data_IF_697890693104
#
_entry.id   IF_697890693104
#
_cell.length_a   1.000
_cell.length_b   1.000
_cell.length_c   1.000
_cell.angle_alpha   90.00
_cell.angle_beta   90.00
_cell.angle_gamma   90.00
#
_symmetry.space_group_name_H-M   'P 1'
#
loop_
_entity.id
_entity.type
_entity.pdbx_description
1 polymer ?
#
# COMPACT_ATOMS: atom_id res chain seq x y z
N UNK A 1 -3.67 -0.84 10.75
CA UNK A 1 -2.56 -0.35 10.71
C UNK A 1 -2.13 0.93 10.59
N UNK A 2 -1.28 1.49 11.53
CA UNK A 2 -0.93 2.85 11.81
C UNK A 2 -0.06 2.94 11.40
N UNK A 3 -0.41 4.51 10.52
CA UNK A 3 1.15 5.16 10.33
C UNK A 3 2.05 5.52 11.36
N UNK A 4 3.65 4.73 11.06
CA UNK A 4 4.84 4.88 11.51
C UNK A 4 5.49 6.44 11.54
N UNK A 5 5.56 7.19 12.77
CA UNK A 5 6.08 8.35 12.79
C UNK A 5 7.77 8.79 11.90
N UNK A 6 8.06 9.42 11.67
CA UNK A 6 9.26 9.87 11.03
C UNK A 6 10.00 9.68 12.37
N UNK A 7 11.55 9.11 12.22
CA UNK A 7 12.34 9.03 13.34
C UNK A 7 13.21 10.26 12.99
N UNK A 8 13.00 10.76 12.13
CA UNK A 8 14.04 12.32 11.54
C UNK A 8 13.34 13.42 10.92
N UNK A 9 13.81 14.67 11.45
CA UNK A 9 12.90 15.68 10.89
C UNK A 9 13.47 16.33 9.29
N UNK A 10 14.87 16.27 9.17
CA UNK A 10 15.19 16.76 8.11
C UNK A 10 16.35 15.43 7.19
N UNK A 11 16.63 15.59 6.18
CA UNK A 11 17.25 14.84 5.43
C UNK A 11 18.16 15.64 4.18
N UNK A 12 19.43 15.51 4.11
CA UNK A 12 20.10 16.01 3.35
C UNK A 12 19.90 16.25 1.96
N UNK A 13 19.80 16.54 1.04
CA UNK A 13 19.48 16.63 -0.36
C UNK A 13 18.25 16.26 -0.51
N UNK A 14 17.04 16.49 0.40
CA UNK A 14 15.35 16.69 0.59
C UNK A 14 15.21 17.75 1.09
N UNK A 15 13.95 18.75 0.43
CA UNK A 15 13.59 19.79 1.33
C UNK A 15 12.52 19.51 2.55
N UNK A 16 12.05 20.16 3.73
CA UNK A 16 11.07 19.92 4.19
C UNK A 16 9.75 19.47 4.14
N UNK A 17 9.38 20.64 2.78
CA UNK A 17 7.85 20.25 2.12
C UNK A 17 7.65 18.89 1.57
N UNK A 18 9.09 18.23 0.86
CA UNK A 18 8.89 17.24 0.37
C UNK A 18 8.64 15.97 1.44
N UNK A 19 9.58 15.94 2.41
CA UNK A 19 9.61 15.04 3.66
C UNK A 19 8.22 15.04 3.97
N UNK A 20 7.57 16.00 4.47
CA UNK A 20 6.04 16.06 5.27
C UNK A 20 4.73 15.69 3.89
N UNK A 21 5.25 16.36 2.58
CA UNK A 21 4.17 15.67 1.64
C UNK A 21 4.18 13.89 1.16
N UNK A 22 5.62 13.82 1.26
CA UNK A 22 6.07 12.03 1.08
C UNK A 22 5.21 10.95 2.52
N UNK A 23 5.33 11.95 4.00
CA UNK A 23 5.33 11.29 4.55
C UNK A 23 3.89 11.53 5.38
N UNK A 24 3.21 12.84 5.37
CA UNK A 24 2.14 13.29 5.98
C UNK A 24 0.74 12.61 5.09
N UNK A 25 0.96 12.89 3.80
CA UNK A 25 0.03 12.45 2.50
C UNK A 25 -0.02 11.44 2.10
N UNK A 26 1.31 10.85 1.18
CA UNK A 26 1.24 10.03 0.47
C UNK A 26 1.38 8.50 1.38
N UNK A 27 2.49 8.50 2.64
CA UNK A 27 2.51 7.44 3.20
C UNK A 27 1.35 7.10 4.10
N UNK A 28 0.81 8.05 4.55
CA UNK A 28 -0.46 7.91 5.22
C UNK A 28 -1.68 7.33 4.58
N UNK A 29 -1.51 8.09 2.96
CA UNK A 29 -2.79 7.43 2.29
C UNK A 29 -2.46 6.10 1.49
N UNK A 30 -1.46 5.44 1.71
CA UNK A 30 -0.88 3.94 1.49
C UNK A 30 -1.40 3.21 2.71
N UNK A 31 -0.76 3.34 3.78
CA UNK A 31 -1.56 3.03 4.89
C UNK A 31 -2.99 2.80 4.72
N UNK A 32 -4.00 3.73 4.53
CA UNK A 32 -5.33 3.60 4.79
C UNK A 32 -6.04 2.93 3.69
N UNK A 33 -4.98 2.81 2.64
CA UNK A 33 -5.28 1.97 1.40
C UNK A 33 -4.95 0.69 1.58
N UNK A 34 -4.39 0.07 2.22
CA UNK A 34 -3.62 -0.99 2.83
C UNK A 34 -5.11 -1.68 3.71
N UNK A 35 -5.15 -0.28 4.75
CA UNK A 35 -5.99 -1.56 5.94
C UNK A 35 -7.58 -1.38 4.42
N UNK A 36 -8.21 -0.35 3.86
CA UNK A 36 -9.17 -0.66 3.27
C UNK A 36 -9.26 -2.35 2.46
N UNK A 37 -8.30 -2.49 1.80
CA UNK A 37 -8.34 -3.99 0.71
C UNK A 37 -8.01 -5.22 2.12
N UNK A 38 -7.54 -4.42 3.19
CA UNK A 38 -7.44 -6.20 4.31
C UNK A 38 -8.78 -6.44 4.70
N UNK A 39 -9.68 -5.13 5.17
CA UNK A 39 -11.33 -5.01 5.31
C UNK A 39 -12.05 -5.77 4.18
N UNK A 40 -11.72 -5.41 2.68
CA UNK A 40 -12.40 -5.88 1.71
C UNK A 40 -11.64 -7.47 1.82
N UNK A 41 -10.75 -7.76 1.81
CA UNK A 41 -10.54 -9.01 1.75
C UNK A 41 -11.07 -10.12 2.61
N UNK A 42 -11.42 -9.95 3.92
CA UNK A 42 -11.84 -10.65 5.13
C UNK A 42 -13.29 -11.21 4.42
N UNK A 43 -13.99 -10.20 3.90
CA UNK A 43 -15.36 -10.99 2.62
C UNK A 43 -15.17 -11.34 1.87
N UNK A 44 -14.28 -11.16 1.14
CA UNK A 44 -13.80 -11.61 -0.45
C UNK A 44 -14.09 -13.28 -0.94
N UNK A 45 -15.04 -13.40 -1.22
CA UNK A 45 -15.14 -14.45 -1.93
C UNK A 45 -14.28 -15.75 -2.53
N UNK A 46 -13.06 -16.30 -1.76
CA UNK A 46 -11.91 -17.23 -2.23
C UNK A 46 -12.96 -18.52 -3.38
N UNK A 47 -13.73 -18.52 -3.41
CA UNK A 47 -14.36 -19.72 -3.72
C UNK A 47 -15.07 -19.95 -5.24
N UNK A 48 -15.60 -18.58 -5.39
CA UNK A 48 -16.13 -18.12 -7.07
C UNK A 48 -14.47 -17.30 -7.92
N UNK A 49 -13.61 -17.43 -7.01
CA UNK A 49 -12.31 -16.88 -7.78
C UNK A 49 -12.12 -17.63 -9.32
N UNK A 50 -12.11 -17.44 -10.32
CA UNK A 50 -12.08 -17.39 -11.93
C UNK A 50 -10.28 -17.59 -11.82
N UNK A 51 -9.83 -18.51 -11.26
CA UNK A 51 -8.78 -18.53 -11.73
C UNK A 51 -8.18 -19.60 -12.78
N UNK A 52 -8.83 -18.65 -13.89
CA UNK A 52 -8.25 -18.91 -15.60
C UNK A 52 -6.56 -18.15 -15.56
N UNK A 53 -5.75 -19.00 -14.80
CA UNK A 53 -4.74 -18.56 -14.99
C UNK A 53 -4.10 -19.59 -16.35
N UNK A 54 -4.54 -19.39 -17.26
CA UNK A 54 -4.17 -19.98 -18.53
C UNK A 54 -2.88 -20.03 -18.92
N UNK A 55 -2.14 -21.19 -18.43
CA UNK A 55 -1.35 -21.35 -18.14
C UNK A 55 -0.66 -22.02 -20.36
N UNK A 56 -0.34 -20.87 -21.05
CA UNK A 56 -0.39 -21.27 -22.40
C UNK A 56 1.08 -21.53 -22.62
N UNK A 57 1.61 -22.69 -22.18
CA UNK A 57 3.02 -22.89 -22.68
C UNK A 57 2.92 -24.54 -23.07
N UNK A 58 2.36 -24.96 -24.71
CA UNK A 58 3.47 -25.23 -25.49
C UNK A 58 4.64 -26.45 -25.16
N UNK A 59 3.61 -27.76 -25.10
CA UNK A 59 4.80 -28.61 -25.96
C UNK A 59 4.35 -29.77 -25.95
#
# INVERSE_FOLDING_TARGET
MDPKPLNYTSLEGLSEKQLKEHHDVLYAGYVKKTNEIREALKTADTAGGNFCFERRKTA
#
